data_IF_914127275181
#
_entry.id   IF_914127275181
#
_cell.length_a   1.000
_cell.length_b   1.000
_cell.length_c   1.000
_cell.angle_alpha   90.00
_cell.angle_beta   90.00
_cell.angle_gamma   90.00
#
_symmetry.space_group_name_H-M   'P 1'
#
loop_
_entity.id
_entity.type
_entity.pdbx_description
1 polymer ?
#
# COMPACT_ATOMS: atom_id res chain seq x y z
N UNK A 1 -17.30 0.79 4.29
CA UNK A 1 -15.64 0.09 4.05
C UNK A 1 -15.68 -0.35 2.44
N UNK A 2 -15.56 0.70 1.76
CA UNK A 2 -15.33 0.32 0.13
C UNK A 2 -13.98 -0.39 -0.06
N UNK A 3 -14.16 -1.32 -0.99
CA UNK A 3 -13.15 -2.46 -1.17
C UNK A 3 -12.44 -1.71 -2.95
N UNK A 4 -11.19 -1.65 -3.03
CA UNK A 4 -10.61 -1.63 -4.74
C UNK A 4 -9.70 -2.54 -4.68
N UNK A 5 -9.57 -2.98 -5.98
CA UNK A 5 -8.53 -4.08 -6.17
C UNK A 5 -7.46 -3.33 -7.63
N UNK A 6 -6.69 -2.60 -7.61
CA UNK A 6 -5.67 -1.87 -8.37
C UNK A 6 -4.63 -2.28 -8.76
N UNK A 7 -4.86 -1.65 -10.30
CA UNK A 7 -3.06 -2.09 -10.38
C UNK A 7 -2.08 -1.72 -9.77
N UNK A 8 -1.09 -1.99 -9.36
CA UNK A 8 0.02 -1.38 -8.39
C UNK A 8 1.17 -0.37 -9.35
N UNK A 9 1.40 -1.26 -10.41
CA UNK A 9 2.31 -0.02 -10.70
C UNK A 9 1.91 1.36 -11.56
N UNK A 10 0.23 1.34 -11.61
CA UNK A 10 -0.21 2.53 -12.03
C UNK A 10 -0.38 3.13 -11.12
N UNK A 11 -0.92 2.85 -9.82
CA UNK A 11 -1.37 3.62 -8.52
C UNK A 11 0.15 4.15 -8.13
N UNK A 12 1.40 3.53 -8.14
CA UNK A 12 2.53 4.19 -7.66
C UNK A 12 2.77 4.99 -8.82
N UNK A 13 3.14 4.72 -10.04
CA UNK A 13 3.31 6.11 -11.14
C UNK A 13 2.83 7.35 -10.80
N UNK A 14 1.33 6.79 -10.21
CA UNK A 14 0.56 8.50 -10.50
C UNK A 14 0.39 9.19 -9.28
N UNK A 15 1.09 8.25 -8.09
CA UNK A 15 1.52 8.73 -7.19
C UNK A 15 3.02 9.72 -6.80
N UNK A 16 3.68 9.85 -7.79
CA UNK A 16 4.93 9.74 -7.79
C UNK A 16 5.49 9.39 -6.81
N UNK A 17 5.35 7.77 -6.69
CA UNK A 17 6.18 7.17 -5.69
C UNK A 17 7.33 6.47 -5.75
N UNK A 18 8.01 6.54 -6.27
CA UNK A 18 9.42 6.78 -7.01
C UNK A 18 10.20 8.02 -6.40
N UNK A 19 10.67 7.25 -5.26
CA UNK A 19 11.51 8.42 -4.34
C UNK A 19 12.69 8.81 -4.74
N UNK A 20 12.20 10.33 -4.77
CA UNK A 20 13.39 11.13 -4.91
C UNK A 20 14.61 11.21 -3.77
N UNK A 21 13.75 10.93 -2.66
CA UNK A 21 14.54 10.72 -1.24
C UNK A 21 15.52 9.45 -0.95
N UNK A 22 16.27 9.18 -1.15
CA UNK A 22 17.77 8.39 -1.24
C UNK A 22 17.21 7.69 0.35
N UNK A 23 17.70 8.31 1.44
CA UNK A 23 17.32 8.42 2.68
C UNK A 23 16.12 6.93 2.92
N UNK A 24 14.98 7.25 2.59
CA UNK A 24 13.29 6.37 2.32
C UNK A 24 14.03 5.40 2.27
N UNK A 25 14.52 5.02 0.59
CA UNK A 25 14.79 4.21 -0.32
C UNK A 25 16.05 3.29 0.95
N UNK A 26 17.25 3.95 1.04
CA UNK A 26 17.84 2.70 2.29
C UNK A 26 17.61 2.30 3.32
N UNK A 27 16.57 3.35 3.81
CA UNK A 27 15.73 2.40 5.18
C UNK A 27 14.90 1.61 4.83
N UNK A 28 13.72 1.75 4.13
CA UNK A 28 13.16 0.09 3.63
C UNK A 28 13.67 -0.82 3.18
N UNK A 29 15.00 -0.73 2.32
CA UNK A 29 15.72 -2.11 2.02
C UNK A 29 16.30 -2.74 2.82
N UNK A 30 16.60 -1.93 4.17
CA UNK A 30 17.39 -2.44 5.25
C UNK A 30 16.14 -3.17 5.93
N UNK A 31 14.93 -2.71 6.24
CA UNK A 31 13.72 -3.25 6.99
C UNK A 31 13.31 -4.41 5.98
N UNK A 32 13.59 -4.28 5.40
CA UNK A 32 12.57 -5.56 3.69
C UNK A 32 13.67 -6.44 4.36
N UNK A 33 14.93 -6.25 4.37
CA UNK A 33 15.74 -7.44 4.42
C UNK A 33 16.03 -7.80 5.78
N UNK A 34 15.90 -6.72 6.96
CA UNK A 34 16.29 -7.19 8.09
C UNK A 34 15.49 -8.57 8.53
N UNK A 35 13.86 -8.08 7.97
CA UNK A 35 12.64 -9.07 8.48
C UNK A 35 12.72 -9.97 7.60
N UNK A 36 13.33 -10.03 6.58
CA UNK A 36 12.54 -11.04 5.73
C UNK A 36 11.21 -10.52 4.90
N UNK A 37 10.67 -9.44 4.57
CA UNK A 37 9.48 -9.19 4.13
C UNK A 37 9.61 -9.47 2.66
N UNK A 38 10.35 -9.99 1.85
CA UNK A 38 10.16 -10.32 0.41
C UNK A 38 8.92 -11.42 -0.08
N UNK A 39 8.51 -10.72 -0.66
CA UNK A 39 7.33 -11.75 -1.46
C UNK A 39 5.96 -12.51 -0.33
N UNK A 40 6.05 -11.39 0.96
CA UNK A 40 5.38 -11.42 2.46
C UNK A 40 4.08 -10.75 2.29
N UNK A 41 2.49 -10.76 2.17
CA UNK A 41 1.56 -10.06 2.93
C UNK A 41 1.93 -9.07 4.07
N UNK A 42 1.59 -7.95 3.12
CA UNK A 42 1.59 -6.37 3.98
C UNK A 42 0.36 -5.37 4.43
N UNK A 43 0.08 -5.51 5.09
CA UNK A 43 -1.04 -4.58 5.88
C UNK A 43 -0.11 -3.29 5.66
N UNK A 44 -0.80 -1.97 5.05
CA UNK A 44 -0.20 -0.95 5.21
C UNK A 44 -1.11 0.04 5.66
N UNK A 45 -1.26 0.89 7.09
CA UNK A 45 -1.92 1.66 7.39
C UNK A 45 -1.77 3.19 7.07
N UNK A 46 -2.52 4.05 6.39
CA UNK A 46 -2.36 5.29 6.30
C UNK A 46 -1.07 5.46 5.78
N UNK A 47 -0.91 4.71 4.08
CA UNK A 47 -0.08 4.66 3.09
C UNK A 47 0.22 6.35 2.64
N UNK A 48 -0.97 7.27 2.30
CA UNK A 48 -0.99 8.36 1.71
C UNK A 48 -0.65 7.75 0.43
N UNK A 49 0.28 8.57 0.11
CA UNK A 49 1.15 8.45 -1.69
C UNK A 49 1.64 6.72 -1.84
N UNK A 50 2.30 6.52 -0.87
CA UNK A 50 2.57 4.98 -1.05
C UNK A 50 4.11 4.66 -1.36
N UNK A 51 4.70 5.94 -0.99
CA UNK A 51 5.82 6.31 -0.99
C UNK A 51 7.12 4.90 -0.41
N UNK A 52 6.45 4.12 0.97
CA UNK A 52 7.37 3.55 1.59
C UNK A 52 7.15 2.38 1.11
N UNK A 53 5.59 2.04 0.67
CA UNK A 53 5.16 0.91 0.35
C UNK A 53 5.99 0.55 -1.00
N UNK A 54 5.88 1.78 -2.01
CA UNK A 54 6.42 0.99 -3.48
C UNK A 54 7.88 0.13 -3.16
N UNK A 55 8.41 0.16 -2.36
CA UNK A 55 9.40 -0.59 -1.94
C UNK A 55 9.24 -2.22 -1.51
N UNK A 56 7.81 -2.13 -0.66
CA UNK A 56 7.81 -3.79 -0.60
C UNK A 56 7.11 -4.04 -2.01
N UNK A 57 6.36 -3.43 -2.57
CA UNK A 57 5.91 -3.70 -3.61
C UNK A 57 7.33 -4.04 -4.64
N UNK A 58 8.15 -3.38 -5.30
CA UNK A 58 9.39 -3.67 -5.67
C UNK A 58 10.14 -5.26 -4.89
N UNK A 59 9.61 -5.60 -4.01
CA UNK A 59 10.32 -6.50 -3.47
C UNK A 59 9.14 -7.68 -3.29
N UNK A 60 8.20 -7.93 -4.51
CA UNK A 60 7.29 -8.77 -4.24
C UNK A 60 6.28 -8.70 -3.41
N UNK A 61 5.82 -7.85 -2.71
CA UNK A 61 4.81 -8.08 -1.51
C UNK A 61 3.55 -8.03 -2.23
N UNK A 62 2.76 -8.74 -1.44
CA UNK A 62 1.07 -8.42 -1.45
C UNK A 62 0.82 -7.39 -0.48
N UNK A 63 -0.14 -6.26 -1.33
CA UNK A 63 0.06 -4.98 -0.31
C UNK A 63 -1.28 -5.08 -0.42
N UNK A 64 -1.69 -4.79 1.25
CA UNK A 64 -3.15 -4.57 1.37
C UNK A 64 -3.20 -2.67 2.07
N UNK A 65 -3.56 -1.83 1.78
CA UNK A 65 -3.89 -0.29 2.14
C UNK A 65 -5.37 -0.53 2.49
N UNK A 66 -5.01 0.92 4.00
CA UNK A 66 -6.10 1.00 4.60
C UNK A 66 -5.73 2.54 4.57
N UNK A 67 -6.59 3.35 3.98
CA UNK A 67 -6.66 4.81 4.83
C UNK A 67 -8.09 5.45 5.07
N UNK A 68 -8.15 6.46 5.39
CA UNK A 68 -9.17 7.17 5.02
C UNK A 68 -9.18 8.57 4.46
N UNK A 69 -10.20 8.67 3.51
CA UNK A 69 -10.54 9.00 2.11
C UNK A 69 -11.01 10.60 3.09
N UNK A 70 -10.33 11.35 4.12
CA UNK A 70 -10.66 12.77 4.87
C UNK A 70 -11.36 13.26 4.22
N UNK A 71 -11.00 13.54 2.81
CA UNK A 71 -10.83 14.37 1.90
C UNK A 71 -11.79 14.74 0.02
N UNK A 72 -12.12 13.11 0.56
CA UNK A 72 -13.04 12.71 -0.80
C UNK A 72 -11.97 12.49 -2.43
N UNK A 73 -10.82 12.81 -1.61
CA UNK A 73 -9.46 13.31 -3.22
C UNK A 73 -9.12 11.42 -3.42
N UNK A 74 -9.45 10.34 -2.75
CA UNK A 74 -8.32 9.51 -2.98
C UNK A 74 -9.50 8.55 -3.90
N UNK A 75 -10.44 8.32 -3.60
CA UNK A 75 -11.67 6.99 -3.63
C UNK A 75 -11.39 7.25 -5.51
N UNK A 76 -11.94 8.55 -5.86
CA UNK A 76 -11.60 8.67 -7.47
C UNK A 76 -10.95 8.21 -8.24
N UNK A 77 -9.11 8.42 -8.05
CA UNK A 77 -8.24 8.02 -8.27
C UNK A 77 -8.29 6.56 -8.34
N UNK A 78 -8.75 6.01 -7.47
CA UNK A 78 -8.77 4.25 -7.21
C UNK A 78 -9.49 3.88 -7.94
N UNK A 79 -10.10 4.58 -8.49
CA UNK A 79 -11.05 4.03 -9.64
C UNK A 79 -11.30 3.78 -11.12
N UNK A 80 -9.69 4.56 -11.38
CA UNK A 80 -8.69 4.51 -12.84
C UNK A 80 -7.87 4.02 -12.44
N UNK A 81 -7.23 3.09 -11.89
CA UNK A 81 -6.60 1.97 -11.66
C UNK A 81 -7.20 0.80 -12.03
N UNK A 82 -7.94 0.63 -12.71
CA UNK A 82 -8.70 -0.89 -12.73
C UNK A 82 -7.83 -1.91 -12.89
N UNK A 83 -7.65 -3.21 -11.94
CA UNK A 83 -6.81 -3.94 -12.26
C UNK A 83 -7.37 -4.79 -13.60
N UNK A 84 -6.17 -5.30 -14.43
CA UNK A 84 -6.23 -6.21 -15.67
C UNK A 84 -5.58 -7.78 -14.88
N UNK A 85 -6.12 -8.82 -15.81
CA UNK A 85 -5.87 -10.10 -15.50
C UNK A 85 -4.30 -10.36 -15.38
N UNK A 86 -3.03 -9.56 -16.13
CA UNK A 86 -1.71 -9.83 -16.37
C UNK A 86 -1.21 -9.39 -15.20
N UNK A 87 -1.14 -8.89 -14.19
CA UNK A 87 -0.65 -7.90 -13.25
C UNK A 87 -0.62 -7.63 -11.62
N UNK A 88 0.61 -7.06 -11.31
CA UNK A 88 0.06 -7.43 -9.73
C UNK A 88 -0.42 -6.31 -9.22
N UNK A 89 -1.90 -6.57 -8.44
CA UNK A 89 -2.89 -5.81 -7.84
C UNK A 89 -2.56 -5.87 -6.69
N UNK A 90 -2.57 -4.36 -6.24
CA UNK A 90 -2.81 -3.82 -4.72
C UNK A 90 -4.46 -3.86 -4.53
N UNK A 91 -4.90 -3.84 -2.97
CA UNK A 91 -6.10 -4.01 -2.49
C UNK A 91 -5.38 -2.78 -1.31
N UNK A 92 -6.98 -2.12 -1.82
CA UNK A 92 -6.84 -0.77 -1.28
C UNK A 92 -8.49 -0.44 -0.83
N UNK A 93 -8.28 -0.23 0.64
CA UNK A 93 -9.37 0.00 1.27
C UNK A 93 -9.90 1.33 2.00
N UNK A 94 -11.07 2.17 1.51
CA UNK A 94 -11.25 3.44 2.16
C UNK A 94 -12.07 2.60 3.47
N UNK A 95 -11.16 3.05 4.33
CA UNK A 95 -11.66 2.75 6.33
C UNK A 95 -10.77 3.65 7.08
N UNK A 96 -11.45 3.34 8.19
CA UNK A 96 -10.59 3.65 9.44
C UNK A 96 -9.92 1.93 9.45
N UNK A 97 -8.93 2.57 9.98
CA UNK A 97 -7.94 1.22 10.61
C UNK A 97 -8.80 0.19 11.92
N UNK A 98 -9.45 1.05 12.81
CA UNK A 98 -9.76 0.24 14.10
C UNK A 98 -11.39 -0.45 13.31
N UNK A 99 -12.12 0.03 12.28
CA UNK A 99 -13.34 -0.53 11.74
C UNK A 99 -12.65 -1.81 11.09
N UNK A 100 -12.16 -1.54 10.27
CA UNK A 100 -10.84 -2.52 9.58
C UNK A 100 -10.44 -3.49 10.37
N UNK A 101 -10.03 -3.68 11.42
CA UNK A 101 -9.28 -4.70 12.08
C UNK A 101 -10.41 -5.81 12.87
N UNK A 102 -11.64 -4.80 13.12
CA UNK A 102 -12.91 -5.92 13.66
C UNK A 102 -13.51 -6.53 11.85
N UNK A 103 -13.72 -6.43 11.13
CA UNK A 103 -13.80 -6.45 10.03
C UNK A 103 -12.93 -7.55 8.93
N UNK A 104 -11.39 -7.70 8.78
CA UNK A 104 -10.70 -8.48 7.90
C UNK A 104 -10.68 -9.58 8.14
N UNK A 105 -10.61 -10.38 7.25
CA UNK A 105 -11.05 -11.97 7.23
C UNK A 105 -9.77 -12.76 6.51
N UNK A 106 -8.63 -11.89 6.50
CA UNK A 106 -7.52 -12.71 6.94
C UNK A 106 -6.30 -12.46 7.80
N UNK A 107 -5.31 -13.01 7.73
CA UNK A 107 -4.07 -12.85 8.61
C UNK A 107 -2.81 -12.01 7.80
N UNK A 108 -2.05 -10.94 8.21
CA UNK A 108 -1.30 -10.46 7.44
C UNK A 108 -0.20 -11.06 8.27
N UNK A 109 1.46 -11.80 7.11
CA UNK A 109 2.42 -11.78 7.92
C UNK A 109 3.29 -10.35 8.60
N UNK A 110 3.32 -9.15 7.90
CA UNK A 110 3.32 -7.63 8.44
C UNK A 110 2.16 -6.69 8.80
N UNK A 111 2.44 -6.06 9.66
CA UNK A 111 1.75 -4.60 9.73
C UNK A 111 2.81 -3.37 9.64
N UNK A 112 2.51 -2.52 8.96
CA UNK A 112 2.87 -1.15 8.15
C UNK A 112 2.42 -0.56 8.81
N UNK A 113 2.53 0.64 9.71
CA UNK A 113 2.02 2.25 9.87
C UNK A 113 3.42 3.25 8.72
N UNK A 114 2.48 3.46 8.11
CA UNK A 114 3.52 4.71 7.16
C UNK A 114 3.50 6.04 8.09
N UNK A 115 5.07 6.79 8.11
CA UNK A 115 5.14 7.96 8.42
C UNK A 115 4.11 9.31 7.98
N UNK A 116 3.03 9.70 8.42
CA UNK A 116 2.38 11.21 8.06
C UNK A 116 2.69 12.19 7.05
N UNK A 117 2.57 11.79 6.14
CA UNK A 117 2.86 13.08 5.34
C UNK A 117 1.73 13.67 4.96
#
# INVERSE_FOLDING_TARGET
>A
MNKYEIQAEEYFRSMNAEPEFRIVQEAMEQLIEKYELADKSVLCIAPGNGIEEYWFHQHGCELTFVDIDQYGSIEPGLKLYTADASSRTLTYYISDAAQFAVKAERTYEALYISGNQ
#
